data_IF_484603455333
#
_entry.id   IF_484603455333
#
_cell.length_a   1.000
_cell.length_b   1.000
_cell.length_c   1.000
_cell.angle_alpha   90.00
_cell.angle_beta   90.00
_cell.angle_gamma   90.00
#
_symmetry.space_group_name_H-M   'P 1'
#
loop_
_entity.id
_entity.type
_entity.pdbx_description
1 polymer ?
#
# COMPACT_ATOMS: atom_id res chain seq x y z
N UNK A 1 -9.98 -1.01 -5.82
CA UNK A 1 -9.94 -0.32 -5.07
C UNK A 1 -8.84 -0.74 -4.06
N UNK A 2 -8.34 0.22 -3.25
CA UNK A 2 -7.26 0.01 -1.98
C UNK A 2 -8.01 -0.67 -0.45
N UNK A 3 -7.93 -1.56 -0.01
CA UNK A 3 -8.28 -1.21 1.27
C UNK A 3 -7.63 -0.81 2.11
N UNK A 4 -7.84 0.26 2.50
CA UNK A 4 -7.00 1.36 3.09
C UNK A 4 -6.61 1.38 4.33
N UNK A 5 -7.77 0.98 4.99
CA UNK A 5 -7.75 0.74 6.39
C UNK A 5 -6.57 -0.28 6.80
N UNK A 6 -6.32 -1.38 6.11
CA UNK A 6 -5.87 -2.41 6.33
C UNK A 6 -4.32 -2.05 5.93
N UNK A 7 -4.35 -1.36 4.59
CA UNK A 7 -3.15 -0.95 4.32
C UNK A 7 -2.29 0.24 5.10
N UNK A 8 -3.27 0.99 6.40
CA UNK A 8 -2.15 2.09 6.95
C UNK A 8 -2.02 1.16 8.24
N UNK A 9 -2.76 0.04 8.45
CA UNK A 9 -2.75 -0.43 9.91
C UNK A 9 -1.09 -1.20 9.64
N UNK A 10 -0.96 -1.70 8.19
CA UNK A 10 0.59 -2.60 7.71
C UNK A 10 1.30 -1.13 8.07
N UNK A 11 1.13 -0.32 7.62
CA UNK A 11 2.12 0.82 7.52
C UNK A 11 2.36 1.18 9.14
N UNK A 12 1.72 1.27 10.26
CA UNK A 12 1.68 1.56 11.30
C UNK A 12 2.98 0.58 12.03
N UNK A 13 2.26 -0.84 11.64
CA UNK A 13 3.27 -2.07 12.16
C UNK A 13 4.75 -1.58 12.17
N UNK A 14 4.83 -1.19 10.48
CA UNK A 14 6.04 -1.19 9.96
C UNK A 14 7.27 -0.23 10.42
N UNK A 15 6.30 0.41 11.37
CA UNK A 15 7.02 1.90 12.10
C UNK A 15 7.85 2.72 11.02
N UNK A 16 7.57 2.23 9.67
CA UNK A 16 8.38 3.21 8.51
C UNK A 16 7.79 4.31 8.52
N UNK A 17 7.94 5.22 7.90
CA UNK A 17 7.44 6.58 7.87
C UNK A 17 7.01 6.76 6.23
N UNK A 18 6.00 7.20 5.86
CA UNK A 18 5.23 7.44 4.44
C UNK A 18 5.59 7.47 3.82
N UNK A 19 6.64 9.02 3.83
CA UNK A 19 7.90 9.61 2.70
C UNK A 19 8.96 8.61 2.50
N UNK A 20 9.43 7.52 3.69
CA UNK A 20 10.27 6.72 3.47
C UNK A 20 9.58 5.84 2.71
N UNK A 21 8.83 5.38 3.01
CA UNK A 21 8.01 3.87 1.76
C UNK A 21 7.91 4.52 0.72
N UNK A 22 7.14 5.89 0.40
CA UNK A 22 7.07 6.28 -1.16
C UNK A 22 8.26 6.38 -1.93
N UNK A 23 9.72 7.10 -1.37
CA UNK A 23 10.95 6.40 -1.82
C UNK A 23 11.03 5.06 -2.58
N UNK A 24 10.73 4.11 -1.10
CA UNK A 24 11.16 3.01 -1.12
C UNK A 24 10.78 2.21 -2.76
N UNK A 25 9.66 2.88 -2.99
CA UNK A 25 8.62 2.32 -3.75
C UNK A 25 8.85 3.16 -5.12
N UNK A 26 9.45 4.31 -5.19
CA UNK A 26 9.81 5.06 -6.43
C UNK A 26 8.55 5.99 -7.00
N UNK A 27 8.23 6.49 -6.12
CA UNK A 27 6.44 7.19 -6.27
C UNK A 27 7.18 8.94 -5.25
N UNK A 28 6.40 9.59 -5.70
CA UNK A 28 6.48 10.91 -4.94
C UNK A 28 5.86 10.73 -3.67
N UNK A 29 6.22 11.63 -2.43
CA UNK A 29 5.08 11.33 -0.99
C UNK A 29 3.63 11.54 -1.77
N UNK A 30 3.27 12.89 -2.63
CA UNK A 30 2.08 13.41 -2.43
C UNK A 30 1.37 11.98 -3.72
N UNK A 31 2.19 11.64 -4.23
CA UNK A 31 1.59 10.49 -5.16
C UNK A 31 1.04 9.71 -4.87
N UNK A 32 1.63 8.64 -3.04
CA UNK A 32 1.67 7.98 -2.65
C UNK A 32 0.23 8.46 -1.76
N UNK A 33 0.43 9.40 -1.10
CA UNK A 33 -1.05 9.86 -0.39
C UNK A 33 -2.24 9.53 -1.14
N UNK A 34 -2.41 10.39 -1.87
CA UNK A 34 -3.62 9.89 -3.50
C UNK A 34 -3.66 8.58 -3.05
N UNK A 35 -2.96 7.24 -3.59
CA UNK A 35 -3.09 6.44 -3.81
C UNK A 35 -3.66 5.42 -2.37
N UNK A 36 -2.97 5.93 -1.18
CA UNK A 36 -3.53 5.81 -0.19
C UNK A 36 -4.71 6.45 0.28
N UNK A 37 -5.12 7.17 -0.01
CA UNK A 37 -6.71 7.99 0.11
C UNK A 37 -7.51 7.10 -1.11
N UNK A 38 -7.42 6.06 -1.83
CA UNK A 38 -8.17 5.69 -3.52
C UNK A 38 -8.48 6.94 -4.36
N UNK A 39 -7.28 7.73 -4.24
CA UNK A 39 -7.81 8.83 -5.15
C UNK A 39 -7.06 8.53 -6.30
N UNK A 40 -6.13 6.86 -6.65
CA UNK A 40 -5.65 7.09 -7.68
C UNK A 40 -4.90 5.64 -7.48
N UNK A 41 -5.03 4.63 -8.55
CA UNK A 41 -4.39 3.00 -8.30
C UNK A 41 -3.00 2.97 -7.81
N UNK A 42 -2.63 1.67 -7.22
CA UNK A 42 -1.85 1.42 -7.16
C UNK A 42 -1.07 0.39 -8.81
N UNK A 43 0.38 0.73 -8.80
CA UNK A 43 0.49 -0.12 -9.93
C UNK A 43 0.95 -1.44 -9.53
N UNK A 44 1.47 -2.08 -10.51
CA UNK A 44 1.96 -3.71 -9.79
C UNK A 44 2.84 -3.76 -9.16
N UNK A 45 4.06 -2.92 -10.24
CA UNK A 45 5.40 -2.91 -9.29
C UNK A 45 5.07 -2.24 -8.30
N UNK A 46 4.37 -1.31 -7.86
CA UNK A 46 4.39 -0.64 -6.46
C UNK A 46 3.33 -1.51 -5.48
N UNK A 47 2.73 -2.45 -5.89
CA UNK A 47 2.07 -3.01 -5.15
C UNK A 47 3.39 -3.94 -4.44
N UNK A 48 3.84 -5.05 -5.12
CA UNK A 48 5.36 -5.93 -5.13
C UNK A 48 5.92 -5.29 -4.30
N UNK A 49 6.74 -3.75 -4.49
CA UNK A 49 7.47 -3.30 -3.64
C UNK A 49 6.61 -3.04 -2.40
N UNK A 50 5.96 -2.73 -2.08
CA UNK A 50 5.39 -2.75 -0.79
C UNK A 50 4.90 -4.08 0.14
N UNK A 51 4.46 -5.00 -0.58
CA UNK A 51 4.42 -6.29 -0.15
C UNK A 51 6.09 -6.80 -0.10
N UNK A 52 6.96 -6.71 -1.01
CA UNK A 52 8.59 -6.50 0.00
C UNK A 52 8.26 -5.77 1.31
N UNK A 53 8.63 -4.67 1.21
CA UNK A 53 8.97 -3.90 2.17
C UNK A 53 8.42 -4.17 3.50
N UNK A 54 7.22 -4.37 3.12
CA UNK A 54 5.81 -4.65 4.47
C UNK A 54 5.76 -5.81 5.06
N UNK A 55 6.92 -6.94 4.25
CA UNK A 55 6.49 -8.26 4.49
C UNK A 55 5.24 -8.94 3.77
N UNK A 56 4.46 -8.36 3.47
CA UNK A 56 3.21 -8.76 3.23
C UNK A 56 3.53 -10.56 2.95
N UNK A 57 1.84 -11.17 3.90
CA UNK A 57 1.54 -12.42 2.90
C UNK A 57 0.90 -12.50 1.54
N UNK A 58 0.90 -13.40 1.16
CA UNK A 58 0.32 -13.14 -0.49
C UNK A 58 -1.32 -13.04 -0.21
N UNK A 59 -1.97 -13.71 1.05
CA UNK A 59 -2.98 -13.49 1.24
C UNK A 59 -3.35 -12.01 1.67
N UNK A 60 -2.08 -11.33 2.55
CA UNK A 60 -2.49 -9.93 3.05
C UNK A 60 -2.78 -8.95 1.60
N UNK A 61 -2.10 -9.21 1.12
CA UNK A 61 -1.50 -8.87 -0.19
C UNK A 61 -2.59 -8.54 -0.61
N UNK A 62 -3.58 -8.88 -1.02
CA UNK A 62 -4.67 -9.66 -1.84
C UNK A 62 -5.45 -9.04 -1.22
N UNK A 63 -5.66 -8.89 0.08
CA UNK A 63 -6.97 -8.17 0.71
C UNK A 63 -6.55 -6.82 0.85
N UNK A 64 -5.33 -6.38 0.45
CA UNK A 64 -5.09 -4.79 0.34
C UNK A 64 -5.47 -4.28 -1.08
N UNK A 65 -5.03 -4.84 -2.06
CA UNK A 65 -5.06 -4.66 -3.07
C UNK A 65 -6.05 -5.00 -4.04
N UNK A 66 -6.60 -6.53 -3.66
CA UNK A 66 -7.10 -6.56 -4.83
C UNK A 66 -8.56 -7.62 -4.19
N UNK A 67 -9.03 -6.49 -3.50
CA UNK A 67 -10.43 -6.88 -2.67
C UNK A 67 -11.43 -6.31 -3.87
N UNK A 68 -12.35 -6.98 -4.34
CA UNK A 68 -13.50 -6.78 -5.08
C UNK A 68 -14.67 -6.06 -4.15
N UNK A 69 -14.56 -6.54 -3.41
CA UNK A 69 -15.87 -6.31 -2.65
C UNK A 69 -15.84 -5.69 -1.13
N UNK A 70 -16.45 -4.91 -0.55
CA UNK A 70 -15.72 -4.75 0.81
C UNK A 70 -17.31 -4.84 1.43
N UNK A 71 -18.31 -5.27 1.27
CA UNK A 71 -19.20 -5.63 1.98
C UNK A 71 -19.35 -6.22 2.97
#
# INVERSE_FOLDING_TARGET
MTNTALLRKKIDESGYKLRFIAKQIGITYQGFLKKINNESEFKASEIKGLQDLLNLTDEVRDKIFFTLNVE
#
